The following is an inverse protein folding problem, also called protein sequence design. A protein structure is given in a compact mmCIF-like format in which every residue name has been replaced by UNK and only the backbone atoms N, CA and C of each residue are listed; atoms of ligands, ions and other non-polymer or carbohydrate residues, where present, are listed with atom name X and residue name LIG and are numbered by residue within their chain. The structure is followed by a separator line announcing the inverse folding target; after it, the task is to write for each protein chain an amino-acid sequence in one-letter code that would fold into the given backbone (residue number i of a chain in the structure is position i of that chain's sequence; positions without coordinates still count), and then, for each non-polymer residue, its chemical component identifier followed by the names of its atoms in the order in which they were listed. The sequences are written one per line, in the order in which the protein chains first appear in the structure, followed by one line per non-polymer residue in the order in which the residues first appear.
data_IF_987517526438
#
_entry.id   IF_987517526438
#
_cell.length_a   1.000
_cell.length_b   1.000
_cell.length_c   1.000
_cell.angle_alpha   90.00
_cell.angle_beta   90.00
_cell.angle_gamma   90.00
#
_symmetry.space_group_name_H-M   'P 1'
#
loop_
_entity.id
_entity.type
_entity.pdbx_description
1 polymer ?
#
# COMPACT_ATOMS: atom_id res chain seq x y z
N UNK A 1 19.32 11.24 40.07
CA UNK A 1 19.89 9.94 39.53
C UNK A 1 19.45 9.91 37.94
N UNK A 2 19.97 10.05 37.38
CA UNK A 2 19.68 10.73 35.83
C UNK A 2 20.60 9.20 34.98
N UNK A 3 19.46 8.41 34.69
CA UNK A 3 19.91 7.20 33.86
C UNK A 3 20.43 7.75 32.68
N UNK A 4 21.88 7.55 32.56
CA UNK A 4 22.33 8.04 31.17
C UNK A 4 21.73 6.74 30.64
N UNK A 5 21.54 7.23 29.65
CA UNK A 5 21.23 6.08 28.37
C UNK A 5 22.73 5.50 27.47
N UNK A 6 22.81 4.40 28.21
CA UNK A 6 23.95 3.13 27.81
C UNK A 6 24.23 3.46 26.55
N UNK A 7 24.73 4.32 26.01
CA UNK A 7 24.69 4.38 24.58
C UNK A 7 25.39 2.91 23.71
N UNK A 8 26.08 2.37 24.82
CA UNK A 8 27.06 0.92 24.21
C UNK A 8 25.86 0.02 23.59
N UNK A 9 24.40 0.07 24.52
CA UNK A 9 23.54 -1.28 24.14
C UNK A 9 23.09 -0.60 23.18
N UNK A 10 22.96 0.61 22.74
CA UNK A 10 22.58 0.78 21.14
C UNK A 10 23.61 0.25 19.98
N UNK A 11 25.52 0.45 20.48
CA UNK A 11 26.16 0.36 18.87
C UNK A 11 26.30 -1.22 18.88
N UNK A 12 26.06 -2.08 20.11
CA UNK A 12 25.90 -3.39 20.12
C UNK A 12 25.13 -4.25 18.46
N UNK A 13 23.98 -3.28 18.13
CA UNK A 13 22.97 -3.95 17.24
C UNK A 13 23.28 -3.21 15.79
N UNK A 14 24.79 -3.32 15.38
CA UNK A 14 24.82 -2.89 14.20
C UNK A 14 24.40 -3.84 13.29
N UNK A 15 23.38 -3.72 12.85
CA UNK A 15 22.55 -4.07 11.73
C UNK A 15 23.09 -3.84 10.52
N UNK A 16 23.84 -4.55 9.51
CA UNK A 16 24.29 -3.43 8.25
C UNK A 16 22.67 -3.02 7.23
N UNK A 17 22.71 -1.67 6.84
CA UNK A 17 21.87 -1.47 6.07
C UNK A 17 22.94 -1.89 4.72
N UNK A 18 22.30 -2.11 3.63
CA UNK A 18 22.69 -2.11 2.43
C UNK A 18 21.36 -2.12 1.58
N UNK A 19 22.27 -1.49 -0.26
CA UNK A 19 21.07 -1.56 -0.71
C UNK A 19 21.09 -2.94 -1.90
N UNK A 20 19.68 -3.22 -2.31
CA UNK A 20 19.50 -4.61 -3.14
C UNK A 20 18.35 -4.25 -4.01
N UNK A 21 18.22 -5.18 -4.98
CA UNK A 21 17.34 -5.19 -5.80
C UNK A 21 16.28 -6.07 -6.12
N UNK A 22 14.58 -6.09 -5.71
CA UNK A 22 13.73 -7.12 -5.55
C UNK A 22 13.94 -7.66 -6.97
N UNK A 23 14.05 -9.16 -6.64
CA UNK A 23 14.43 -10.59 -7.83
C UNK A 23 12.68 -11.32 -7.93
N UNK A 24 11.87 -11.08 -6.88
CA UNK A 24 10.55 -11.76 -7.32
C UNK A 24 9.85 -11.73 -5.76
N UNK A 25 8.77 -12.52 -5.72
CA UNK A 25 8.69 -12.88 -4.32
C UNK A 25 8.11 -14.12 -4.19
N UNK A 26 8.04 -14.72 -2.79
CA UNK A 26 7.51 -16.14 -2.45
C UNK A 26 6.21 -16.02 -1.98
N UNK A 27 5.68 -17.13 -2.43
CA UNK A 27 4.45 -17.91 -1.85
C UNK A 27 4.28 -17.54 -0.62
N UNK A 28 4.43 -17.40 0.04
CA UNK A 28 4.90 -17.37 1.90
C UNK A 28 4.83 -15.79 1.93
N UNK A 29 4.95 -14.60 0.92
CA UNK A 29 4.55 -13.69 0.95
C UNK A 29 5.93 -12.83 1.83
N UNK A 30 7.11 -13.39 1.62
CA UNK A 30 8.29 -12.82 1.41
C UNK A 30 8.78 -12.06 0.13
N UNK A 31 9.72 -11.12 0.36
CA UNK A 31 10.01 -10.19 -0.76
C UNK A 31 11.98 -10.66 -1.08
N UNK A 32 11.96 -11.72 -2.34
CA UNK A 32 13.37 -11.51 -2.51
C UNK A 32 13.99 -10.89 -2.80
N UNK A 33 15.38 -10.22 -2.51
CA UNK A 33 16.21 -8.99 -2.68
C UNK A 33 17.64 -9.58 -2.96
N UNK A 34 18.49 -9.47 -4.01
CA UNK A 34 19.49 -9.56 -4.40
C UNK A 34 20.48 -8.33 -3.81
N UNK A 35 21.32 -8.57 -2.92
CA UNK A 35 22.57 -7.30 -2.33
C UNK A 35 23.39 -7.03 -3.50
N UNK A 36 23.64 -5.80 -3.55
CA UNK A 36 24.26 -5.88 -4.67
C UNK A 36 25.73 -6.72 -4.69
N UNK A 37 26.27 -6.95 -3.32
CA UNK A 37 27.52 -7.63 -3.20
C UNK A 37 27.62 -8.89 -2.78
N UNK A 38 26.39 -9.36 -3.28
CA UNK A 38 26.17 -10.83 -2.77
C UNK A 38 25.50 -11.53 -3.99
N UNK A 39 25.59 -12.92 -4.99
CA UNK A 39 25.37 -13.22 -5.64
C UNK A 39 23.64 -13.90 -5.55
N UNK A 40 23.16 -14.80 -4.15
CA UNK A 40 22.57 -15.62 -3.97
C UNK A 40 21.24 -14.18 -3.89
N UNK A 41 20.46 -15.11 -3.68
CA UNK A 41 18.68 -13.96 -3.34
C UNK A 41 18.59 -14.23 -2.35
N UNK A 42 18.27 -12.76 -1.10
CA UNK A 42 17.83 -13.13 0.10
C UNK A 42 16.53 -13.03 0.56
N UNK A 43 15.53 -14.09 0.99
CA UNK A 43 14.51 -13.89 1.41
C UNK A 43 14.58 -12.21 2.64
N UNK A 44 13.56 -11.43 2.31
CA UNK A 44 13.73 -10.41 2.68
C UNK A 44 12.06 -10.51 3.41
N UNK A 45 11.52 -9.78 5.19
CA UNK A 45 10.30 -9.06 5.07
C UNK A 45 10.27 -7.89 4.84
N UNK A 46 8.95 -7.10 4.49
CA UNK A 46 8.64 -5.49 4.29
C UNK A 46 8.36 -4.81 5.34
N UNK A 47 8.91 -3.80 5.71
CA UNK A 47 8.85 -2.84 6.82
C UNK A 47 7.53 -1.94 6.55
N UNK A 48 6.36 -2.30 7.31
CA UNK A 48 4.97 -1.34 6.83
C UNK A 48 5.10 -0.14 7.72
N UNK A 49 5.04 0.88 7.26
CA UNK A 49 5.18 2.11 7.80
C UNK A 49 3.71 2.92 7.72
N UNK A 50 2.38 2.09 8.35
CA UNK A 50 1.03 2.65 8.55
C UNK A 50 0.27 1.50 7.64
N UNK A 51 -0.79 2.09 7.42
CA UNK A 51 -2.04 1.33 6.12
C UNK A 51 -1.87 1.00 5.29
N UNK A 52 -0.64 1.18 4.75
CA UNK A 52 -0.60 0.43 3.13
C UNK A 52 1.56 0.30 3.27
N UNK A 53 1.14 -1.39 2.77
CA UNK A 53 2.50 -1.88 2.28
C UNK A 53 2.99 -0.94 1.51
N UNK A 54 4.49 -0.72 0.92
CA UNK A 54 5.53 -0.26 -0.08
C UNK A 54 5.15 -1.31 -1.17
N UNK A 55 4.27 -0.90 -2.27
CA UNK A 55 3.95 -1.51 -3.44
C UNK A 55 5.58 -1.62 -4.39
N UNK A 56 6.08 -2.91 -3.88
CA UNK A 56 7.05 -3.21 -4.25
C UNK A 56 7.22 -4.09 -6.06
N UNK A 57 7.78 -3.87 -7.24
CA UNK A 57 8.15 -4.36 -7.69
C UNK A 57 9.20 -5.34 -8.35
N UNK A 58 9.64 -6.13 -9.03
CA UNK A 58 11.14 -6.59 -9.76
C UNK A 58 11.68 -5.67 -10.28
N UNK A 59 12.84 -5.48 -10.21
CA UNK A 59 13.47 -4.63 -10.59
C UNK A 59 13.38 -3.38 -9.66
N UNK A 60 13.01 -3.52 -8.59
CA UNK A 60 13.04 -2.25 -7.56
C UNK A 60 14.38 -2.19 -6.69
N UNK A 61 15.16 -0.89 -6.83
CA UNK A 61 16.16 -0.58 -5.85
C UNK A 61 15.35 -0.34 -4.56
N UNK A 62 15.97 -0.83 -2.99
CA UNK A 62 15.52 -1.35 -2.18
C UNK A 62 16.49 -1.03 -1.20
N UNK A 63 16.43 -0.39 -0.05
CA UNK A 63 16.78 -0.64 1.21
C UNK A 63 16.32 -1.61 2.13
N UNK A 64 17.91 -2.31 2.67
CA UNK A 64 17.60 -3.48 3.18
C UNK A 64 18.05 -3.86 4.83
N UNK A 65 18.33 -3.71 5.68
CA UNK A 65 18.49 -3.91 7.19
C UNK A 65 18.27 -5.45 7.02
N UNK A 66 19.77 -5.56 7.28
CA UNK A 66 20.49 -7.28 7.55
C UNK A 66 20.24 -7.23 9.26
N UNK A 67 20.39 -8.18 9.78
CA UNK A 67 20.24 -9.14 10.76
C UNK A 67 22.30 -9.70 10.93
N UNK A 68 22.69 -8.82 12.18
CA UNK A 68 23.75 -9.82 12.27
C UNK A 68 23.88 -11.60 12.28
N UNK A 69 24.76 -12.15 11.83
CA UNK A 69 23.99 -13.53 12.53
C UNK A 69 24.68 -13.88 13.60
N UNK A 70 24.25 -14.47 14.78
CA UNK A 70 24.32 -14.63 16.11
C UNK A 70 25.50 -16.12 15.38
N UNK A 71 26.72 -16.21 15.97
CA UNK A 71 27.14 -17.55 16.22
C UNK A 71 26.19 -18.51 16.28
N UNK A 72 25.93 -19.54 15.05
CA UNK A 72 24.87 -20.26 15.61
C UNK A 72 23.97 -20.57 14.41
N UNK A 73 23.30 -19.40 13.87
CA UNK A 73 21.79 -18.94 13.32
C UNK A 73 22.96 -18.99 11.08
N UNK A 74 21.93 -19.72 10.83
CA UNK A 74 22.34 -20.02 9.58
C UNK A 74 22.15 -19.49 8.20
N UNK A 75 21.02 -18.71 8.90
CA UNK A 75 20.55 -17.53 7.64
C UNK A 75 20.13 -16.14 8.02
N UNK A 76 21.11 -14.99 7.57
CA UNK A 76 20.36 -13.69 7.75
C UNK A 76 19.28 -13.40 7.58
N UNK A 77 18.68 -12.90 8.15
CA UNK A 77 17.08 -12.69 8.12
C UNK A 77 17.30 -10.77 7.61
N UNK A 78 16.56 -10.80 6.47
CA UNK A 78 16.41 -8.62 6.76
C UNK A 78 15.53 -8.46 6.41
N UNK A 79 15.00 -7.36 6.51
CA UNK A 79 14.26 -6.07 6.52
C UNK A 79 14.31 -5.09 5.46
N UNK A 80 13.37 -5.23 4.12
CA UNK A 80 13.36 -4.48 3.39
C UNK A 80 12.51 -3.09 3.77
N UNK A 81 13.51 -2.00 4.37
CA UNK A 81 12.84 -0.45 4.66
C UNK A 81 12.08 0.19 3.95
N UNK A 82 12.04 0.21 2.66
CA UNK A 82 11.66 0.74 2.07
C UNK A 82 12.34 0.70 0.54
N UNK A 83 11.56 1.73 -0.82
CA UNK A 83 12.23 1.40 -1.81
C UNK A 83 12.95 2.76 -2.45
N UNK A 84 14.21 2.47 -2.89
CA UNK A 84 14.77 3.68 -2.88
C UNK A 84 14.48 4.02 -4.87
N UNK A 85 14.50 6.05 -4.51
CA UNK A 85 14.24 6.25 -5.24
C UNK A 85 14.35 7.90 -5.12
N UNK A 86 14.23 8.89 -6.15
CA UNK A 86 14.07 10.28 -6.38
C UNK A 86 13.19 10.93 -5.15
N UNK A 87 13.21 11.51 -4.62
CA UNK A 87 11.88 12.21 -4.00
C UNK A 87 10.91 12.85 -5.07
N UNK A 88 9.77 12.08 -5.12
CA UNK A 88 8.78 12.41 -6.54
C UNK A 88 7.52 12.60 -5.02
N UNK A 89 6.96 13.27 -5.76
CA UNK A 89 5.55 13.99 -4.37
C UNK A 89 4.54 12.52 -4.74
N UNK A 90 3.79 11.84 -3.66
CA UNK A 90 3.59 11.31 -2.72
C UNK A 90 2.72 10.67 -4.47
N UNK A 91 2.45 10.00 -4.78
CA UNK A 91 1.68 9.09 -6.49
C UNK A 91 -0.10 9.16 -5.67
N UNK A 92 -0.34 10.00 -5.84
CA UNK A 92 -1.61 10.21 -5.82
C UNK A 92 -2.51 10.65 -7.08
N UNK A 93 -2.34 11.14 -7.97
CA UNK A 93 -2.89 12.21 -9.41
C UNK A 93 -2.11 11.40 -10.43
N UNK A 94 -2.96 10.72 -10.98
CA UNK A 94 -2.59 10.49 -12.53
C UNK A 94 -2.11 11.89 -13.15
N UNK A 95 -1.19 12.27 -14.25
CA UNK A 95 -0.39 12.99 -15.20
C UNK A 95 -1.57 13.58 -15.44
N UNK A 96 -1.40 15.19 -15.52
CA UNK A 96 -2.80 15.82 -16.22
C UNK A 96 -2.69 15.31 -18.10
N UNK A 97 -1.54 15.23 -18.54
CA UNK A 97 -1.71 14.28 -19.79
C UNK A 97 -2.16 13.35 -20.03
N UNK A 98 -1.94 11.91 -19.27
CA UNK A 98 -2.65 10.75 -19.19
C UNK A 98 -3.38 10.88 -18.57
N UNK A 99 -3.94 11.23 -18.12
CA UNK A 99 -5.49 11.75 -17.68
C UNK A 99 -6.60 12.20 -19.22
N UNK A 100 -5.70 13.52 -19.40
CA UNK A 100 -6.33 13.83 -21.17
C UNK A 100 -6.51 13.16 -21.93
N UNK A 101 -5.52 11.50 -22.13
CA UNK A 101 -5.70 10.72 -23.06
C UNK A 101 -7.11 9.79 -22.98
N UNK A 102 -7.59 9.60 -21.98
CA UNK A 102 -8.66 8.88 -21.56
C UNK A 102 -9.98 9.31 -22.40
N UNK A 103 -11.06 7.90 -22.31
CA UNK A 103 -11.77 8.41 -23.52
C UNK A 103 -13.16 9.71 -22.61
N UNK A 104 -13.80 10.34 -23.03
CA UNK A 104 -14.27 11.51 -22.91
C UNK A 104 -15.85 11.29 -21.89
N UNK A 105 -16.24 9.40 -22.47
CA UNK A 105 -17.26 9.15 -21.77
C UNK A 105 -16.87 7.67 -22.00
N UNK A 106 -17.42 7.08 -20.86
CA UNK A 106 -17.45 5.51 -20.49
C UNK A 106 -18.92 5.31 -20.47
N UNK A 107 -19.14 4.19 -21.02
CA UNK A 107 -20.57 3.85 -21.31
C UNK A 107 -20.44 2.09 -20.80
N UNK A 108 -20.65 1.84 -19.84
CA UNK A 108 -20.62 0.67 -19.35
C UNK A 108 -22.41 0.07 -19.30
N UNK A 109 -22.47 -0.47 -20.39
CA UNK A 109 -24.27 -1.81 -19.94
C UNK A 109 -24.16 -3.04 -19.84
N UNK A 110 -25.36 -3.50 -18.96
CA UNK A 110 -25.40 -4.81 -18.59
C UNK A 110 -26.40 -5.00 -18.38
N UNK A 111 -26.79 -6.65 -18.55
CA UNK A 111 -28.37 -7.09 -18.73
C UNK A 111 -29.16 -6.77 -17.52
N UNK A 112 -28.51 -6.90 -16.13
CA UNK A 112 -29.14 -6.61 -15.60
C UNK A 112 -28.76 -5.82 -14.26
N UNK A 113 -27.25 -5.77 -13.93
CA UNK A 113 -27.08 -4.43 -13.11
C UNK A 113 -25.40 -4.47 -13.72
N UNK A 114 -24.93 -3.30 -13.11
CA UNK A 114 -23.54 -2.80 -12.97
C UNK A 114 -23.45 -2.59 -11.47
N UNK A 115 -22.07 -3.18 -10.93
CA UNK A 115 -21.76 -3.12 -9.52
C UNK A 115 -20.27 -2.68 -9.82
N UNK A 116 -19.78 -1.60 -9.36
CA UNK A 116 -18.88 -1.21 -8.55
C UNK A 116 -18.29 -1.40 -6.99
N UNK A 117 -17.31 -2.09 -6.73
CA UNK A 117 -16.45 -2.69 -5.67
C UNK A 117 -15.11 -2.21 -5.18
N UNK A 118 -14.97 -1.58 -3.77
CA UNK A 118 -14.21 -1.02 -3.42
C UNK A 118 -14.02 -2.15 -1.75
N UNK A 119 -13.42 -3.01 -1.51
CA UNK A 119 -13.48 -3.50 -0.05
C UNK A 119 -15.04 -3.43 0.47
N UNK A 120 -15.26 -3.16 1.18
CA UNK A 120 -16.72 -2.81 1.89
C UNK A 120 -17.87 -2.17 1.25
N UNK A 121 -17.18 -1.00 -0.07
CA UNK A 121 -17.74 0.06 -0.46
C UNK A 121 -18.45 -0.59 -1.82
N UNK A 122 -19.63 -0.49 -1.90
CA UNK A 122 -20.56 -0.31 -3.32
C UNK A 122 -21.02 0.63 -3.90
N UNK A 123 -21.20 0.55 -4.98
CA UNK A 123 -22.13 1.31 -6.05
C UNK A 123 -22.81 0.13 -7.02
N UNK A 124 -24.15 0.14 -7.00
CA UNK A 124 -25.15 -0.49 -7.61
C UNK A 124 -26.15 -0.25 -8.39
N UNK A 125 -25.81 -0.27 -9.70
CA UNK A 125 -27.27 0.19 -10.94
C UNK A 125 -27.78 -0.63 -11.18
N UNK A 126 -29.05 -0.99 -10.67
CA UNK A 126 -30.16 -2.42 -11.36
C UNK A 126 -30.48 -2.25 -12.37
N UNK A 127 -31.12 -3.45 -12.58
CA UNK A 127 -32.21 -3.33 -13.74
C UNK A 127 -33.43 -2.54 -13.98
N UNK A 128 -34.13 -2.23 -13.14
CA UNK A 128 -35.44 -1.25 -12.27
C UNK A 128 -35.19 0.26 -12.25
N UNK A 129 -33.59 0.83 -12.00
CA UNK A 129 -33.38 2.07 -12.65
C UNK A 129 -32.84 2.45 -10.75
N UNK A 130 -32.97 1.63 -9.82
CA UNK A 130 -32.54 1.73 -8.46
C UNK A 130 -30.68 2.11 -8.99
N UNK A 131 -30.27 2.98 -7.69
CA UNK A 131 -29.30 2.98 -7.11
C UNK A 131 -29.00 2.90 -6.11
N UNK A 132 -27.60 1.83 -5.29
CA UNK A 132 -27.59 1.71 -4.39
C UNK A 132 -26.45 1.77 -4.05
N UNK A 133 -25.39 2.80 -2.83
CA UNK A 133 -24.48 3.05 -2.30
C UNK A 133 -24.27 2.47 -1.27
N UNK A 134 -23.56 1.58 -1.07
CA UNK A 134 -22.85 1.26 0.77
C UNK A 134 -21.63 1.30 0.79
N UNK A 135 -21.21 2.00 1.80
CA UNK A 135 -20.26 2.87 2.16
C UNK A 135 -19.80 2.89 4.02
N UNK A 136 -19.13 1.96 4.25
CA UNK A 136 -18.46 2.83 6.12
C UNK A 136 -18.53 3.71 6.21
N UNK A 137 -18.85 5.20 5.74
CA UNK A 137 -18.67 6.04 6.26
C UNK A 137 -18.65 7.06 4.75
N UNK A 138 -19.49 7.78 4.89
CA UNK A 138 -20.28 9.34 3.92
C UNK A 138 -19.79 10.24 4.47
N UNK A 139 -18.32 10.75 3.76
CA UNK A 139 -17.83 12.47 4.66
C UNK A 139 -18.05 13.28 3.17
N UNK A 140 -18.40 14.34 3.46
CA UNK A 140 -18.26 15.60 3.17
C UNK A 140 -19.70 15.70 2.61
N UNK A 141 -20.15 15.23 1.43
CA UNK A 141 -21.51 16.23 0.59
C UNK A 141 -22.68 15.46 0.88
N UNK A 142 -22.60 14.03 1.62
CA UNK A 142 -24.10 13.47 2.26
C UNK A 142 -24.70 14.54 2.60
N UNK A 143 -24.41 15.48 3.85
CA UNK A 143 -24.28 16.54 4.47
C UNK A 143 -26.12 17.44 4.06
N UNK A 144 -25.47 17.34 2.82
CA UNK A 144 -26.70 18.70 1.89
C UNK A 144 -28.25 17.56 1.64
N UNK A 145 -27.35 16.60 1.43
CA UNK A 145 -28.29 15.22 0.14
C UNK A 145 -29.27 14.87 1.95
N UNK A 146 -28.73 14.80 2.85
CA UNK A 146 -29.40 14.24 4.50
C UNK A 146 -30.39 15.63 4.75
N UNK A 147 -29.94 16.37 4.29
CA UNK A 147 -31.05 18.00 4.47
C UNK A 147 -32.24 17.74 3.76
N UNK A 148 -31.74 17.57 2.61
CA UNK A 148 -33.10 17.58 1.31
C UNK A 148 -34.10 16.54 1.62
N UNK A 149 -33.83 15.01 1.29
CA UNK A 149 -34.11 13.73 2.10
C UNK A 149 -34.85 14.28 3.39
N UNK A 150 -34.67 14.67 4.30
CA UNK A 150 -35.17 14.58 5.60
C UNK A 150 -36.49 15.34 5.82
N UNK A 151 -37.33 16.43 4.74
CA UNK A 151 -38.41 16.81 4.76
C UNK A 151 -39.25 15.64 4.23
N UNK A 152 -38.55 15.00 3.22
CA UNK A 152 -39.72 14.25 2.15
C UNK A 152 -39.93 12.59 3.29
N UNK A 153 -38.99 12.53 4.01
CA UNK A 153 -39.39 11.16 5.07
C UNK A 153 -40.54 11.25 6.00
N UNK A 154 -40.80 13.16 6.27
CA UNK A 154 -41.91 12.96 7.32
C UNK A 154 -43.29 12.83 6.73
N UNK A 155 -43.62 12.68 5.45
CA UNK A 155 -44.67 12.47 4.69
C UNK A 155 -45.77 10.89 4.52
N UNK A 156 -44.83 10.21 5.42
CA UNK A 156 -45.79 8.64 5.95
C UNK A 156 -45.67 8.84 7.27
#
# INVERSE_FOLDING_TARGET
MTQLIDNALLMAHKGLVQRALVQGFTDEGSVLVRLLDQGAPLPCLVLHTGASAACLREGDEVLVWLDKPTAGEQAATGVVMGRIGLYGDAQGVTPLEEFARRPRRLVLEAQEEIVLRNGRARIRLGADGDVEILAESFSGRCRRLIKLLAPMIKLN
#
